data_IF_140942783721
#
_entry.id   IF_140942783721
#
_cell.length_a   1.000
_cell.length_b   1.000
_cell.length_c   1.000
_cell.angle_alpha   90.00
_cell.angle_beta   90.00
_cell.angle_gamma   90.00
#
_symmetry.space_group_name_H-M   'P 1'
#
loop_
_entity.id
_entity.type
_entity.pdbx_description
1 polymer ?
#
# COMPACT_ATOMS: atom_id res chain seq x y z
N UNK A 1 11.59 4.11 -19.41
CA UNK A 1 10.26 3.97 -18.54
C UNK A 1 10.64 4.94 -17.48
N UNK A 2 9.33 5.08 -17.22
CA UNK A 2 9.19 6.28 -15.93
C UNK A 2 8.36 5.17 -14.52
N UNK A 3 9.11 4.83 -13.76
CA UNK A 3 8.69 3.94 -12.55
C UNK A 3 8.21 5.08 -11.85
N UNK A 4 7.19 5.01 -11.70
CA UNK A 4 6.41 6.02 -10.51
C UNK A 4 6.46 5.00 -8.98
N UNK A 5 6.58 5.42 -7.93
CA UNK A 5 6.29 4.56 -6.67
C UNK A 5 5.80 5.55 -6.08
N UNK A 6 4.43 5.35 -5.65
CA UNK A 6 3.46 6.31 -4.67
C UNK A 6 3.37 6.03 -3.34
N UNK A 7 3.74 6.40 -2.68
CA UNK A 7 3.56 5.86 -1.19
C UNK A 7 2.74 6.80 -0.82
N UNK A 8 1.35 5.94 -0.32
CA UNK A 8 0.74 6.70 0.07
C UNK A 8 0.21 6.20 1.17
N UNK A 9 0.79 7.53 2.35
CA UNK A 9 0.65 7.33 3.49
C UNK A 9 -0.53 7.77 4.36
N UNK A 10 -0.70 6.64 4.86
CA UNK A 10 -1.79 6.66 6.28
C UNK A 10 -2.86 7.06 6.49
N UNK A 11 -4.15 6.52 6.22
CA UNK A 11 -5.36 7.20 6.39
C UNK A 11 -5.82 8.23 7.73
N UNK A 12 -5.19 8.70 8.56
CA UNK A 12 -4.89 9.35 9.61
C UNK A 12 -4.17 10.69 9.65
N UNK A 13 -3.04 10.61 8.38
CA UNK A 13 -2.15 11.74 8.28
C UNK A 13 -3.11 12.25 6.78
N UNK A 14 -3.26 13.73 6.98
CA UNK A 14 -3.83 14.42 5.43
C UNK A 14 -2.84 14.64 4.58
N UNK A 15 -1.80 14.20 4.26
CA UNK A 15 -0.49 13.95 3.49
C UNK A 15 -0.48 12.88 3.03
N UNK A 16 -0.68 12.73 1.36
CA UNK A 16 0.11 11.59 0.67
C UNK A 16 0.87 12.28 0.19
N UNK A 17 2.08 11.11 -0.16
CA UNK A 17 3.35 11.20 -0.79
C UNK A 17 3.79 10.38 -1.76
N UNK A 18 4.51 10.95 -2.76
CA UNK A 18 4.55 10.46 -4.10
C UNK A 18 6.25 10.66 -4.09
N UNK A 19 6.49 9.41 -4.80
CA UNK A 19 8.04 9.64 -5.36
C UNK A 19 7.95 9.13 -6.49
N UNK A 20 8.17 10.02 -7.78
CA UNK A 20 8.67 9.63 -9.21
C UNK A 20 9.82 9.92 -9.41
N UNK A 21 10.35 8.12 -9.91
CA UNK A 21 11.85 8.13 -10.82
C UNK A 21 11.32 8.84 -12.45
N UNK A 22 12.55 9.31 -12.67
CA UNK A 22 12.48 10.13 -14.29
C UNK A 22 13.58 9.36 -14.84
N UNK A 23 13.95 9.57 -15.84
CA UNK A 23 15.59 9.34 -16.82
C UNK A 23 15.34 8.40 -17.72
N UNK A 24 16.44 8.14 -18.49
CA UNK A 24 16.70 7.36 -19.32
C UNK A 24 16.63 5.63 -19.20
N UNK A 25 16.56 4.67 -20.29
CA UNK A 25 16.63 3.42 -19.71
C UNK A 25 18.19 3.55 -19.13
N UNK A 26 18.35 2.51 -18.12
CA UNK A 26 19.90 2.28 -18.11
C UNK A 26 19.94 2.92 -16.97
N UNK A 27 19.81 4.40 -16.82
CA UNK A 27 19.85 5.27 -15.45
C UNK A 27 19.78 5.39 -14.41
N UNK A 28 19.36 3.98 -13.39
CA UNK A 28 19.23 3.57 -12.14
C UNK A 28 18.18 3.86 -11.85
N UNK A 29 16.76 4.12 -12.36
CA UNK A 29 15.50 4.56 -11.56
C UNK A 29 15.06 3.13 -10.93
N UNK A 30 14.95 1.82 -11.29
CA UNK A 30 14.49 0.84 -10.19
C UNK A 30 15.97 0.71 -9.15
N UNK A 31 16.92 1.08 -9.57
CA UNK A 31 18.14 0.85 -8.39
C UNK A 31 17.81 1.52 -7.38
N UNK A 32 17.78 2.91 -7.76
CA UNK A 32 17.44 4.25 -6.46
C UNK A 32 16.50 3.98 -5.72
N UNK A 33 15.24 3.31 -6.46
CA UNK A 33 13.68 3.05 -5.74
C UNK A 33 14.06 1.69 -4.78
N UNK A 34 13.88 0.65 -5.25
CA UNK A 34 14.47 -0.37 -4.80
C UNK A 34 15.91 -1.33 -4.30
N UNK A 35 17.03 -1.14 -5.14
CA UNK A 35 18.37 -1.09 -4.66
C UNK A 35 18.46 -2.87 -5.29
N UNK A 36 19.54 -3.58 -4.73
CA UNK A 36 19.87 -4.78 -4.66
C UNK A 36 20.07 -5.00 -3.08
N UNK A 37 20.29 -6.48 -3.35
CA UNK A 37 20.53 -6.82 -1.43
C UNK A 37 21.49 -6.03 -0.55
N UNK A 38 22.68 -5.46 -1.56
CA UNK A 38 24.05 -5.32 -0.42
C UNK A 38 23.63 -3.61 -0.44
N UNK A 39 22.75 -2.97 -1.36
CA UNK A 39 22.55 -1.81 -1.35
C UNK A 39 21.39 -1.40 -1.81
N UNK A 40 20.21 -1.70 -0.34
CA UNK A 40 18.97 -1.19 -0.51
C UNK A 40 18.54 0.16 -0.71
N UNK A 41 17.47 -0.02 -2.10
CA UNK A 41 16.69 1.91 -2.23
C UNK A 41 15.80 2.05 -1.34
N UNK A 42 15.09 3.57 -1.88
CA UNK A 42 14.39 4.32 -1.15
C UNK A 42 13.38 3.21 -0.52
N UNK A 43 12.58 2.56 -1.33
CA UNK A 43 11.30 1.63 -0.85
C UNK A 43 11.84 0.47 0.29
N UNK A 44 12.70 0.25 0.26
CA UNK A 44 13.32 -1.21 1.55
C UNK A 44 12.94 -0.30 2.79
N UNK A 45 14.40 0.89 2.36
CA UNK A 45 15.15 1.90 3.72
C UNK A 45 13.59 2.05 4.32
N UNK A 46 12.34 2.71 3.95
CA UNK A 46 11.18 3.09 3.88
C UNK A 46 10.53 2.20 4.21
N UNK A 47 10.19 0.92 4.54
CA UNK A 47 9.63 -0.10 4.75
C UNK A 47 10.01 -0.81 6.27
N UNK A 48 11.47 -0.40 6.46
CA UNK A 48 12.05 -1.05 7.68
C UNK A 48 11.53 0.13 8.50
N UNK A 49 11.83 1.22 8.24
CA UNK A 49 11.88 2.30 9.15
C UNK A 49 9.59 2.57 9.57
N UNK A 50 9.33 2.43 8.76
CA UNK A 50 7.63 1.85 8.84
C UNK A 50 7.16 0.87 9.54
N UNK A 51 7.57 0.06 9.80
CA UNK A 51 7.54 -1.59 10.54
C UNK A 51 8.02 -1.23 11.88
N UNK A 52 9.17 -0.81 11.65
CA UNK A 52 9.64 -0.22 13.25
C UNK A 52 8.89 0.95 14.13
N UNK A 53 8.36 1.66 13.48
CA UNK A 53 7.54 2.75 13.63
C UNK A 53 6.04 2.19 14.52
N UNK A 54 5.34 0.71 13.50
CA UNK A 54 4.42 0.69 13.39
C UNK A 54 4.32 -0.23 14.88
N UNK A 55 5.83 -1.26 15.12
CA UNK A 55 5.85 -1.70 16.20
C UNK A 55 5.80 -1.13 17.44
N UNK A 56 6.50 0.19 17.75
CA UNK A 56 6.95 1.01 18.48
C UNK A 56 5.37 1.30 19.32
N UNK A 57 4.49 1.57 18.08
CA UNK A 57 3.34 2.25 17.91
C UNK A 57 1.90 1.02 18.72
N UNK A 58 2.34 0.12 18.44
CA UNK A 58 1.85 -1.22 19.16
C UNK A 58 1.76 -1.26 20.81
N UNK A 59 2.85 -0.71 20.97
CA UNK A 59 3.42 -0.99 22.22
C UNK A 59 2.74 0.45 23.32
N UNK A 60 2.84 1.02 22.91
CA UNK A 60 1.86 2.16 23.14
C UNK A 60 0.58 2.18 23.58
N UNK A 61 0.03 2.02 22.09
CA UNK A 61 -1.60 1.92 21.39
C UNK A 61 -1.91 0.70 21.60
N UNK A 62 -1.63 -0.18 22.63
CA UNK A 62 -2.41 -1.88 21.87
C UNK A 62 -3.48 -2.42 21.72
N UNK A 63 -4.45 -1.26 21.64
CA UNK A 63 -5.75 -1.60 21.36
C UNK A 63 -5.78 -1.05 20.08
N UNK A 64 -5.09 -0.24 18.93
CA UNK A 64 -5.26 0.20 17.85
C UNK A 64 -4.57 -1.03 16.99
N UNK A 65 -5.33 -1.32 15.75
CA UNK A 65 -5.16 -1.99 14.73
C UNK A 65 -4.38 -1.20 13.87
N UNK A 66 -3.23 -2.33 13.15
CA UNK A 66 -2.45 -1.57 12.36
C UNK A 66 -1.91 -2.45 11.45
N UNK A 67 -2.40 -2.23 10.01
CA UNK A 67 -2.39 -2.81 8.71
C UNK A 67 -1.74 -2.28 7.49
N UNK A 68 -0.63 -2.94 6.98
CA UNK A 68 -0.13 -2.35 5.79
C UNK A 68 -0.65 -3.10 4.89
N UNK A 69 -1.03 -2.39 3.53
CA UNK A 69 -1.32 -3.16 2.44
C UNK A 69 -0.72 -2.21 1.47
N UNK A 70 -0.72 -3.24 0.25
CA UNK A 70 0.50 -2.83 -1.03
C UNK A 70 -0.99 -3.19 -2.08
N UNK A 71 -0.55 -2.60 -3.07
CA UNK A 71 -0.53 -2.63 -4.38
C UNK A 71 -0.07 -2.65 -5.67
N UNK A 72 -0.48 -2.53 -6.71
CA UNK A 72 0.83 -2.84 -8.13
C UNK A 72 0.59 -3.01 -8.87
N UNK A 73 0.45 -1.51 -10.05
CA UNK A 73 -0.23 -1.70 -10.96
C UNK A 73 0.73 -1.05 -12.42
N UNK A 74 0.11 -1.47 -14.29
CA UNK A 74 0.93 -0.68 -14.86
C UNK A 74 0.21 -0.34 -15.51
N UNK A 75 0.54 1.33 -16.24
CA UNK A 75 -0.72 2.37 -16.73
C UNK A 75 0.54 1.97 -18.09
N UNK A 76 -0.27 1.49 -19.57
CA UNK A 76 0.51 1.03 -20.37
C UNK A 76 -0.94 1.49 -22.12
N UNK A 77 -0.73 2.52 -22.85
CA UNK A 77 -1.22 2.82 -23.67
C UNK A 77 -2.56 2.98 -23.34
N UNK A 78 -2.39 3.77 -22.40
CA UNK A 78 -3.85 4.85 -21.66
C UNK A 78 -4.56 3.70 -20.68
N UNK A 79 -4.16 2.15 -20.66
CA UNK A 79 -4.89 1.21 -19.99
C UNK A 79 -4.11 1.17 -18.78
N UNK A 80 -4.86 0.40 -17.82
CA UNK A 80 -4.22 0.27 -16.35
C UNK A 80 -4.76 -1.03 -16.36
N UNK A 81 -3.01 -2.12 -16.03
CA UNK A 81 -3.31 -3.06 -15.39
C UNK A 81 -3.23 -3.20 -14.21
N UNK A 82 -3.61 -4.62 -13.35
CA UNK A 82 -3.27 -4.75 -11.87
C UNK A 82 -2.38 -5.91 -12.11
N UNK A 83 -0.87 -5.71 -11.70
CA UNK A 83 0.19 -6.60 -12.02
C UNK A 83 0.07 -7.31 -10.43
N UNK A 84 -0.91 -7.74 -9.78
CA UNK A 84 -1.07 -8.68 -8.72
C UNK A 84 -2.21 -9.51 -8.95
N UNK A 85 -3.08 -9.48 -10.10
CA UNK A 85 -3.92 -10.34 -10.57
C UNK A 85 -3.43 -11.69 -11.17
N UNK A 86 -4.09 -12.55 -11.05
CA UNK A 86 -3.87 -13.38 -12.23
C UNK A 86 -4.02 -12.82 -13.49
N UNK A 87 -2.91 -13.46 -14.77
CA UNK A 87 -2.75 -12.52 -15.83
C UNK A 87 -4.47 -12.93 -16.79
N UNK A 88 -5.14 -13.07 -16.49
CA UNK A 88 -6.35 -13.31 -17.29
C UNK A 88 -7.40 -12.07 -17.05
N UNK A 89 -7.24 -11.51 -15.70
CA UNK A 89 -7.68 -10.05 -15.19
C UNK A 89 -8.17 -9.07 -16.05
N UNK A 90 -7.58 -8.79 -17.58
CA UNK A 90 -7.77 -8.03 -18.10
C UNK A 90 -7.44 -6.50 -17.65
N UNK A 91 -7.62 -5.56 -18.37
CA UNK A 91 -7.34 -4.16 -17.96
C UNK A 91 -8.48 -3.68 -16.45
N UNK A 92 -7.59 -2.67 -15.57
CA UNK A 92 -8.96 -2.12 -14.49
C UNK A 92 -9.55 -0.86 -14.68
N UNK A 93 -10.50 -0.15 -14.87
CA UNK A 93 -11.13 1.33 -14.66
C UNK A 93 -10.90 1.95 -13.91
N UNK A 94 -10.95 2.45 -14.20
CA UNK A 94 -10.60 4.38 -13.14
C UNK A 94 -12.01 4.75 -13.46
N UNK A 95 -11.89 5.36 -11.82
CA UNK A 95 -13.22 6.06 -12.23
C UNK A 95 -12.85 7.72 -10.99
N UNK A 96 -13.65 8.64 -11.18
CA UNK A 96 -13.71 9.99 -10.20
C UNK A 96 -14.44 9.67 -9.45
N UNK A 97 -14.02 9.85 -7.82
CA UNK A 97 -14.73 9.59 -6.76
C UNK A 97 -14.53 11.08 -6.09
N UNK A 98 -15.20 11.85 -6.12
CA UNK A 98 -15.45 13.22 -5.90
C UNK A 98 -13.77 13.84 -6.42
N UNK A 99 -12.98 14.58 -6.52
CA UNK A 99 -12.07 15.72 -6.20
C UNK A 99 -10.58 14.44 -6.67
N UNK A 100 -10.87 13.00 -6.76
CA UNK A 100 -9.87 11.95 -6.89
C UNK A 100 -10.18 11.24 -7.41
N UNK A 101 -9.39 10.46 -8.32
CA UNK A 101 -9.27 9.60 -8.90
C UNK A 101 -9.23 7.76 -8.17
N UNK A 102 -9.58 7.02 -8.65
CA UNK A 102 -9.49 5.50 -7.92
C UNK A 102 -9.41 4.14 -9.03
N UNK A 103 -8.85 3.64 -8.88
CA UNK A 103 -8.77 2.30 -9.70
C UNK A 103 -9.78 1.48 -8.68
N UNK A 104 -11.19 1.17 -9.74
CA UNK A 104 -11.48 0.22 -9.37
C UNK A 104 -11.52 -1.33 -9.55
N UNK A 105 -11.65 -2.22 -8.00
CA UNK A 105 -11.10 -3.52 -8.23
C UNK A 105 -9.90 -3.76 -7.91
N UNK A 106 -8.88 -2.62 -7.93
CA UNK A 106 -7.47 -2.63 -7.22
C UNK A 106 -7.09 -3.95 -6.78
N UNK A 107 -6.59 -5.03 -7.00
CA UNK A 107 -5.71 -5.84 -5.77
C UNK A 107 -4.64 -5.36 -4.56
N UNK A 108 -5.07 -5.85 -3.74
CA UNK A 108 -3.93 -4.94 -2.53
C UNK A 108 -4.26 -6.71 -1.94
N UNK A 109 -2.39 -6.25 -0.86
CA UNK A 109 -2.04 -7.65 -0.39
C UNK A 109 -2.25 -6.85 1.05
N UNK A 110 -2.27 -7.22 2.18
CA UNK A 110 -1.48 -7.31 3.57
C UNK A 110 -0.32 -7.60 3.83
N UNK A 111 0.44 -6.83 3.74
CA UNK A 111 2.04 -7.19 4.56
C UNK A 111 2.22 -6.99 5.78
N UNK A 112 3.46 -7.68 6.52
CA UNK A 112 3.78 -7.96 7.56
C UNK A 112 4.83 -7.30 8.05
N UNK A 113 5.57 -7.73 6.86
CA UNK A 113 7.37 -7.41 6.93
C UNK A 113 7.86 -6.71 5.60
N UNK A 114 9.12 -6.43 5.56
CA UNK A 114 9.72 -6.09 4.71
C UNK A 114 9.79 -6.93 3.59
N UNK A 115 10.13 -8.33 3.67
CA UNK A 115 10.09 -9.71 2.79
C UNK A 115 8.86 -9.77 2.25
N UNK A 116 7.99 -9.60 2.69
CA UNK A 116 6.41 -9.99 2.18
C UNK A 116 6.15 -8.86 0.52
N UNK A 117 6.44 -7.85 1.57
CA UNK A 117 6.70 -6.39 0.62
C UNK A 117 7.41 -6.79 -0.44
N UNK A 118 8.46 -7.24 -0.45
CA UNK A 118 9.35 -7.44 -1.95
C UNK A 118 9.18 -8.92 -2.68
N UNK A 119 8.49 -9.59 -1.71
CA UNK A 119 7.90 -10.92 -2.67
C UNK A 119 6.83 -10.21 -3.36
N UNK A 120 6.02 -10.01 -2.73
CA UNK A 120 4.87 -8.96 -3.98
C UNK A 120 5.25 -8.14 -5.17
N UNK A 121 6.54 -7.29 -5.14
CA UNK A 121 6.92 -6.30 -5.51
C UNK A 121 7.60 -7.14 -7.03
N UNK A 122 8.57 -8.33 -6.36
CA UNK A 122 8.93 -9.33 -7.09
C UNK A 122 8.07 -9.93 -7.70
N UNK A 123 6.87 -10.37 -7.33
CA UNK A 123 6.22 -11.14 -8.12
C UNK A 123 5.23 -10.30 -9.34
N UNK A 124 4.96 -9.03 -8.72
CA UNK A 124 4.06 -7.89 -9.59
C UNK A 124 5.52 -7.33 -11.00
N UNK A 125 6.56 -7.80 -10.86
CA UNK A 125 7.83 -7.21 -11.75
C UNK A 125 7.88 -8.48 -12.82
N UNK A 126 7.70 -9.56 -11.93
CA UNK A 126 7.84 -10.98 -13.10
C UNK A 126 6.45 -10.83 -14.18
N UNK A 127 5.51 -10.69 -13.39
CA UNK A 127 3.88 -10.16 -14.59
C UNK A 127 4.10 -8.97 -15.61
N UNK A 128 5.09 -8.22 -15.39
CA UNK A 128 5.83 -7.28 -16.05
C UNK A 128 5.77 -7.85 -16.96
N UNK A 129 7.44 -8.23 -16.92
CA UNK A 129 8.14 -9.28 -17.78
C UNK A 129 7.69 -9.94 -18.31
N UNK A 130 6.83 -10.94 -18.24
CA UNK A 130 5.79 -11.74 -18.69
C UNK A 130 4.74 -11.22 -20.20
N UNK A 131 4.76 -10.00 -19.63
CA UNK A 131 3.64 -9.18 -20.59
C UNK A 131 4.10 -8.37 -21.87
N UNK A 132 5.64 -8.13 -21.58
CA UNK A 132 6.68 -7.87 -22.36
C UNK A 132 7.60 -8.98 -23.57
N UNK A 133 7.33 -10.17 -23.00
CA UNK A 133 7.72 -11.29 -24.13
C UNK A 133 7.14 -11.41 -25.23
N UNK A 134 5.76 -11.31 -25.56
CA UNK A 134 4.93 -10.78 -26.75
C UNK A 134 4.96 -9.48 -27.60
N UNK A 135 6.65 -9.57 -28.54
CA UNK A 135 7.10 -8.61 -29.52
C UNK A 135 7.04 -7.20 -29.11
N UNK A 136 7.55 -6.52 -29.26
CA UNK A 136 8.27 -5.26 -29.03
C UNK A 136 8.52 -4.38 -27.92
N UNK A 137 9.46 -3.60 -27.72
CA UNK A 137 9.82 -2.71 -26.89
C UNK A 137 8.86 -2.05 -25.51
N UNK A 138 8.07 -2.75 -24.88
CA UNK A 138 7.22 -2.53 -23.84
C UNK A 138 8.08 -1.85 -22.52
N UNK A 139 8.77 -1.78 -22.70
CA UNK A 139 10.03 -1.60 -21.53
C UNK A 139 9.89 0.08 -21.58
N UNK A 140 10.37 0.75 -22.60
CA UNK A 140 9.83 2.58 -22.28
C UNK A 140 8.71 3.20 -22.07
N UNK A 141 7.93 2.47 -22.56
CA UNK A 141 6.68 3.69 -22.57
C UNK A 141 5.30 2.91 -21.20
N UNK A 142 5.88 1.69 -21.04
CA UNK A 142 4.53 1.56 -19.64
C UNK A 142 5.41 2.09 -17.82
N UNK A 143 4.63 2.87 -17.39
CA UNK A 143 4.51 3.41 -15.94
C UNK A 143 3.83 2.45 -15.27
N UNK A 144 4.81 1.83 -14.19
CA UNK A 144 4.20 1.10 -13.47
C UNK A 144 4.08 1.78 -11.83
N UNK A 145 3.02 1.96 -11.09
CA UNK A 145 3.08 2.26 -10.12
C UNK A 145 2.63 1.66 -8.61
N UNK A 146 3.87 1.61 -7.85
CA UNK A 146 3.69 0.62 -6.69
C UNK A 146 3.07 1.50 -5.52
N UNK A 147 2.01 1.04 -4.60
CA UNK A 147 1.34 1.71 -3.56
C UNK A 147 1.76 0.86 -2.33
N UNK A 148 1.91 1.44 -1.58
CA UNK A 148 2.06 1.20 0.02
C UNK A 148 0.89 2.49 0.80
N UNK A 149 0.17 1.74 0.96
CA UNK A 149 -0.86 1.87 2.38
C UNK A 149 -0.82 1.40 3.78
N UNK A 150 -0.30 2.58 4.53
CA UNK A 150 -0.82 2.43 6.05
C UNK A 150 -2.18 2.64 6.41
N UNK A 151 -2.49 1.61 7.23
CA UNK A 151 -4.03 1.72 7.88
C UNK A 151 -3.71 1.54 9.16
N UNK A 152 -4.63 2.44 10.11
CA UNK A 152 -4.49 2.49 11.63
C UNK A 152 -5.83 2.66 11.57
N UNK A 153 -6.47 1.68 12.58
CA UNK A 153 -7.72 1.17 13.02
C UNK A 153 -7.59 1.69 14.60
N UNK A 154 -8.65 2.68 15.42
CA UNK A 154 -8.36 2.86 16.33
C UNK A 154 -10.06 2.18 16.89
N UNK A 155 -9.70 0.91 17.75
CA UNK A 155 -10.34 0.67 18.86
C UNK A 155 -11.18 2.04 19.29
N UNK A 156 -12.12 2.67 19.12
CA UNK A 156 -12.77 3.46 20.59
C UNK A 156 -13.65 2.00 21.35
N UNK A 157 -12.84 2.08 22.59
CA UNK A 157 -13.31 1.68 24.10
C UNK A 157 -14.72 2.32 24.55
N UNK A 158 -15.54 0.91 24.03
CA UNK A 158 -16.92 1.17 24.63
C UNK A 158 -16.86 1.12 25.56
N UNK A 159 -16.64 1.63 26.91
CA UNK A 159 -17.20 2.09 27.97
C UNK A 159 -16.86 2.84 28.28
N UNK A 160 -17.95 3.63 28.70
CA UNK A 160 -18.69 3.64 29.96
C UNK A 160 -20.06 4.06 29.53
N UNK A 161 -20.85 3.33 29.52
CA UNK A 161 -22.32 3.18 29.34
C UNK A 161 -22.87 2.06 30.05
N UNK A 162 -22.21 1.09 30.91
CA UNK A 162 -23.04 -0.32 31.20
C UNK A 162 -22.83 0.14 32.89
N UNK A 163 -22.05 1.23 33.11
CA UNK A 163 -21.67 1.38 34.89
C UNK A 163 -23.00 2.12 35.84
N UNK A 164 -23.26 2.70 34.52
CA UNK A 164 -24.66 3.92 35.19
C UNK A 164 -25.76 2.86 35.09
N UNK A 165 -25.70 1.92 34.64
CA UNK A 165 -27.07 1.04 34.48
C UNK A 165 -26.98 -0.14 35.67
N UNK A 166 -25.89 -0.45 36.42
CA UNK A 166 -25.79 -1.08 37.44
C UNK A 166 -26.01 -0.45 38.51
N UNK A 167 -25.53 1.00 38.82
CA UNK A 167 -25.79 1.86 39.88
C UNK A 167 -26.97 2.48 39.88
N UNK A 168 -27.65 2.65 38.95
CA UNK A 168 -29.15 2.73 38.62
C UNK A 168 -30.28 2.06 39.52
N UNK A 169 -30.10 0.19 39.21
CA UNK A 169 -30.53 -0.71 40.18
C UNK A 169 -30.85 -0.96 41.39
N UNK A 170 -29.47 -0.18 41.95
CA UNK A 170 -29.49 -0.44 43.67
C UNK A 170 -29.84 0.82 44.32
N UNK A 171 -30.51 1.37 44.07
CA UNK A 171 -31.45 2.46 44.74
C UNK A 171 -32.95 2.62 44.81
N UNK A 172 -33.35 1.57 44.19
CA UNK A 172 -34.64 1.17 44.28
C UNK A 172 -35.51 0.26 45.42
N UNK A 173 -34.43 -0.16 46.31
CA UNK A 173 -34.92 -1.75 47.09
C UNK A 173 -34.61 -1.21 48.26
N UNK A 174 -35.35 -0.48 48.85
CA UNK A 174 -34.92 0.56 50.59
C UNK A 174 -36.15 1.09 50.24
N UNK A 175 -37.44 0.82 50.10
CA UNK A 175 -39.09 1.08 50.84
C UNK A 175 -39.75 0.30 51.35
#
# INVERSE_FOLDING_TARGET
MLSTIAITKDKNSKHYTTLLTYGQTGSGKTFTVFGDKNDPGIVPRLLIALFEKISTLRQEFAANDYHVEVSMLEIYNEKVRDLLRPRNGGFVKVREVGEYFRVLNLTTVVVHSREEVEQVAAEGSKKRSIASTNKNEKSSRAHTIFNIRSIIRFVQKIKEKKELASNGLKSCSSI
#
